data_IF_584859149965
#
_entry.id   IF_584859149965
#
_cell.length_a   1.000
_cell.length_b   1.000
_cell.length_c   1.000
_cell.angle_alpha   90.00
_cell.angle_beta   90.00
_cell.angle_gamma   90.00
#
_symmetry.space_group_name_H-M   'P 1'
#
loop_
_entity.id
_entity.type
_entity.pdbx_description
1 polymer ?
#
# COMPACT_ATOMS: atom_id res chain seq x y z
N UNK A 1 -49.92 -14.62 35.92
CA UNK A 1 -49.81 -14.49 34.47
C UNK A 1 -48.20 -13.43 34.55
N UNK A 2 -47.07 -13.89 34.80
CA UNK A 2 -45.69 -12.94 34.70
C UNK A 2 -45.20 -12.96 33.27
N UNK A 3 -45.22 -11.68 32.72
CA UNK A 3 -44.46 -11.73 31.14
C UNK A 3 -42.92 -11.39 31.28
N UNK A 4 -42.08 -12.27 31.22
CA UNK A 4 -40.39 -11.95 30.97
C UNK A 4 -40.50 -11.10 30.11
N UNK A 5 -40.07 -10.10 30.23
CA UNK A 5 -39.24 -9.21 29.68
C UNK A 5 -38.03 -9.85 29.32
N UNK A 6 -38.01 -10.09 27.70
CA UNK A 6 -36.23 -10.26 27.10
C UNK A 6 -35.53 -8.85 27.16
N UNK A 7 -35.05 -8.50 28.14
CA UNK A 7 -34.07 -7.33 28.18
C UNK A 7 -32.71 -8.21 27.07
N UNK A 8 -33.12 -7.76 25.40
CA UNK A 8 -32.28 -8.10 24.56
C UNK A 8 -31.14 -6.77 25.05
N UNK A 9 -29.58 -8.26 25.63
CA UNK A 9 -28.34 -7.56 25.90
C UNK A 9 -27.72 -7.04 24.89
N UNK A 10 -27.53 -5.41 24.84
CA UNK A 10 -26.89 -4.62 23.62
C UNK A 10 -25.39 -5.04 24.40
N UNK A 11 -25.22 -6.48 23.95
CA UNK A 11 -23.73 -6.83 23.64
C UNK A 11 -23.14 -6.59 22.93
N UNK A 12 -22.13 -5.25 22.68
CA UNK A 12 -21.83 -4.72 21.53
C UNK A 12 -20.60 -5.62 21.66
N UNK A 13 -20.29 -6.78 21.81
CA UNK A 13 -19.09 -7.59 21.05
C UNK A 13 -18.13 -7.52 20.07
N UNK A 14 -17.27 -6.24 20.45
CA UNK A 14 -16.53 -5.41 19.37
C UNK A 14 -15.67 -6.75 19.31
N UNK A 15 -15.17 -7.39 18.20
CA UNK A 15 -14.59 -8.34 18.02
C UNK A 15 -12.63 -7.85 19.06
N UNK A 16 -11.67 -8.45 19.45
CA UNK A 16 -10.65 -8.00 19.73
C UNK A 16 -9.92 -7.33 18.65
N UNK A 17 -8.86 -6.26 18.39
CA UNK A 17 -8.62 -5.75 17.99
C UNK A 17 -7.41 -6.82 16.92
N UNK A 18 -6.91 -8.07 17.31
CA UNK A 18 -5.70 -8.57 17.05
C UNK A 18 -6.71 -9.33 15.76
N UNK A 19 -7.87 -9.72 16.80
CA UNK A 19 -9.23 -10.26 15.23
C UNK A 19 -9.59 -9.81 14.25
N UNK A 20 -9.79 -9.07 14.08
CA UNK A 20 -9.93 -8.13 13.38
C UNK A 20 -8.56 -7.81 12.25
N UNK A 21 -7.58 -7.52 12.46
CA UNK A 21 -6.34 -7.62 11.50
C UNK A 21 -6.24 -9.14 11.15
N UNK A 22 -6.01 -10.14 11.87
CA UNK A 22 -5.91 -11.43 11.05
C UNK A 22 -7.41 -11.90 10.45
N UNK A 23 -8.47 -11.27 10.60
CA UNK A 23 -9.47 -11.38 9.76
C UNK A 23 -9.01 -10.82 8.10
N UNK A 24 -8.71 -9.42 8.12
CA UNK A 24 -8.12 -8.71 7.10
C UNK A 24 -7.17 -9.61 6.09
N UNK A 25 -6.41 -9.89 7.04
CA UNK A 25 -5.03 -10.40 6.71
C UNK A 25 -5.47 -11.49 5.63
N UNK A 26 -7.00 -12.29 5.90
CA UNK A 26 -7.27 -13.73 5.19
C UNK A 26 -8.03 -12.95 3.80
N UNK A 27 -8.63 -11.43 3.56
CA UNK A 27 -9.27 -11.50 2.33
C UNK A 27 -8.41 -11.09 1.50
N UNK A 28 -8.59 -11.52 0.49
CA UNK A 28 -7.49 -11.38 -0.70
C UNK A 28 -7.93 -10.13 -1.75
N UNK A 29 -8.99 -9.98 -1.73
CA UNK A 29 -9.58 -8.74 -2.13
C UNK A 29 -9.41 -7.35 -1.99
N UNK A 30 -8.70 -6.65 -1.74
CA UNK A 30 -9.47 -5.14 -1.91
C UNK A 30 -11.15 -5.11 -1.29
N UNK A 31 -11.86 -4.98 -2.35
CA UNK A 31 -13.41 -4.78 -1.97
C UNK A 31 -14.14 -5.54 -0.92
N UNK A 32 -13.42 -6.67 -0.48
CA UNK A 32 -14.14 -7.52 0.72
C UNK A 32 -13.93 -6.87 1.61
N UNK A 33 -12.62 -6.40 2.15
CA UNK A 33 -11.64 -5.58 2.99
C UNK A 33 -12.69 -4.23 2.88
N UNK A 34 -12.78 -3.52 1.60
CA UNK A 34 -13.86 -2.23 1.76
C UNK A 34 -15.09 -2.42 2.48
N UNK A 35 -15.86 -3.61 2.26
CA UNK A 35 -17.52 -4.04 2.64
C UNK A 35 -17.24 -4.72 4.24
N UNK A 36 -16.26 -5.31 4.41
CA UNK A 36 -15.50 -5.94 5.37
C UNK A 36 -15.83 -4.59 6.86
N UNK A 37 -14.91 -3.43 6.80
CA UNK A 37 -14.71 -2.21 7.33
C UNK A 37 -16.21 -1.54 7.23
N UNK A 38 -16.77 -1.30 5.93
CA UNK A 38 -18.12 -0.49 5.95
C UNK A 38 -19.46 -1.30 7.14
N UNK A 39 -18.74 -2.48 7.06
CA UNK A 39 -19.98 -3.25 8.33
C UNK A 39 -19.62 -2.85 9.87
N UNK A 40 -18.78 -2.27 10.14
CA UNK A 40 -18.06 -2.68 11.22
C UNK A 40 -18.71 -0.86 11.98
N UNK A 41 -18.93 -1.12 13.20
CA UNK A 41 -19.51 0.16 14.17
C UNK A 41 -17.95 1.31 13.83
N UNK A 42 -18.13 2.76 13.43
CA UNK A 42 -16.95 3.19 13.72
C UNK A 42 -16.32 3.37 15.30
N UNK A 43 -16.98 3.35 16.21
CA UNK A 43 -16.37 3.25 17.57
C UNK A 43 -16.13 2.21 18.50
N UNK A 44 -15.66 1.04 17.12
CA UNK A 44 -15.06 -0.20 18.13
C UNK A 44 -13.49 -0.40 16.85
N UNK A 45 -13.63 0.34 15.90
CA UNK A 45 -12.65 0.39 15.19
C UNK A 45 -10.95 0.69 15.63
N UNK A 46 -9.86 0.24 15.58
CA UNK A 46 -8.59 0.78 16.06
C UNK A 46 -8.24 1.88 15.05
N UNK A 47 -7.48 2.72 15.20
CA UNK A 47 -7.51 4.28 14.13
C UNK A 47 -6.85 3.89 12.53
N UNK A 48 -6.10 3.04 12.66
CA UNK A 48 -5.26 2.86 11.27
C UNK A 48 -6.60 1.64 10.56
N UNK A 49 -7.18 1.25 11.11
CA UNK A 49 -8.67 0.27 10.67
C UNK A 49 -9.59 1.31 9.85
N UNK A 50 -9.87 2.41 10.83
CA UNK A 50 -10.77 3.65 10.67
C UNK A 50 -10.11 4.64 9.47
N UNK A 51 -8.61 4.75 9.61
CA UNK A 51 -7.99 5.33 8.30
C UNK A 51 -8.40 4.53 6.87
N UNK A 52 -8.07 3.12 7.09
CA UNK A 52 -8.40 2.07 5.96
C UNK A 52 -9.93 2.04 5.27
N UNK A 53 -10.80 2.08 6.39
CA UNK A 53 -12.06 2.38 5.83
C UNK A 53 -12.31 3.94 5.15
N UNK A 54 -11.92 4.77 6.12
CA UNK A 54 -12.03 6.29 5.12
C UNK A 54 -11.57 6.34 4.01
N UNK A 55 -10.14 5.80 3.93
CA UNK A 55 -9.67 5.60 2.32
C UNK A 55 -10.23 5.18 1.61
N UNK A 56 -10.47 3.88 2.01
CA UNK A 56 -11.82 2.58 0.99
C UNK A 56 -13.16 3.08 0.68
N UNK A 57 -13.23 4.39 1.35
CA UNK A 57 -14.82 5.86 0.64
C UNK A 57 -14.70 6.17 -0.47
N UNK A 58 -13.08 6.71 -0.22
CA UNK A 58 -12.57 7.69 -1.16
C UNK A 58 -11.61 7.11 -2.30
N UNK A 59 -11.58 5.71 -2.27
CA UNK A 59 -10.41 5.31 -3.40
C UNK A 59 -10.89 4.13 -3.41
N UNK A 60 -10.37 3.66 -4.77
CA UNK A 60 -10.54 1.65 -4.89
C UNK A 60 -9.68 1.13 -4.35
N UNK A 61 -10.14 0.47 -3.20
CA UNK A 61 -9.54 -0.26 -2.79
C UNK A 61 -8.46 -1.61 -3.10
N UNK A 62 -9.28 -2.22 -4.33
CA UNK A 62 -9.08 -2.66 -5.18
C UNK A 62 -7.67 -3.12 -5.72
N UNK A 63 -7.14 -2.05 -6.18
CA UNK A 63 -6.17 -1.20 -6.48
C UNK A 63 -4.89 -0.77 -5.67
N UNK A 64 -5.43 -1.34 -4.41
CA UNK A 64 -4.25 -0.98 -3.03
C UNK A 64 -4.34 -1.71 -2.38
N UNK A 65 -4.69 -3.04 -2.24
CA UNK A 65 -4.76 -4.37 -1.30
C UNK A 65 -4.38 -5.91 -1.91
N UNK A 66 -3.01 -6.35 -1.20
CA UNK A 66 -3.22 -5.89 0.42
C UNK A 66 -1.51 -4.77 -0.17
N UNK A 67 -1.30 -4.29 -0.84
CA UNK A 67 0.03 -3.54 -0.95
C UNK A 67 -0.35 -2.18 -1.70
N UNK A 68 0.06 -1.15 -1.26
CA UNK A 68 -0.48 0.21 -0.94
C UNK A 68 0.57 0.97 -2.68
N UNK A 69 -0.11 0.74 -3.62
CA UNK A 69 0.73 1.96 -4.63
C UNK A 69 0.76 3.54 -4.32
N UNK A 70 1.33 3.71 -4.15
CA UNK A 70 1.94 5.01 -3.68
C UNK A 70 1.99 6.20 -3.94
N UNK A 71 2.04 6.16 -5.42
CA UNK A 71 1.92 7.32 -6.27
C UNK A 71 0.37 7.13 -7.08
N UNK A 72 -0.37 5.93 -7.20
CA UNK A 72 -1.89 5.99 -7.62
C UNK A 72 -2.41 6.31 -6.54
N UNK A 73 -2.34 6.68 -5.07
CA UNK A 73 -2.96 7.57 -4.45
C UNK A 73 -3.02 9.60 -4.85
N UNK A 74 -4.51 9.47 -4.65
CA UNK A 74 -4.57 11.10 -5.06
C UNK A 74 -4.08 12.19 -3.33
N UNK A 75 -3.34 13.38 -4.06
CA UNK A 75 -2.71 14.04 -2.77
C UNK A 75 -3.78 13.89 -1.56
N UNK A 76 -4.67 14.57 -1.93
CA UNK A 76 -5.69 14.74 -1.14
C UNK A 76 -6.19 13.59 0.03
N UNK A 77 -6.00 12.44 -0.31
CA UNK A 77 -5.65 10.98 0.77
C UNK A 77 -4.57 10.63 1.08
N UNK A 78 -2.99 11.10 0.70
CA UNK A 78 -2.03 10.87 0.95
C UNK A 78 -2.23 10.50 2.99
N UNK A 79 -2.51 11.51 3.52
CA UNK A 79 -2.26 11.11 4.99
C UNK A 79 -3.09 10.03 5.14
N UNK A 80 -4.48 9.52 4.86
CA UNK A 80 -5.57 8.78 4.79
C UNK A 80 -4.65 7.39 4.72
N UNK A 81 -3.69 7.18 3.69
CA UNK A 81 -3.26 6.21 3.18
C UNK A 81 -1.76 6.17 4.19
N UNK A 82 -1.35 6.83 4.82
CA UNK A 82 -0.57 6.93 5.65
C UNK A 82 -0.51 6.12 7.08
N UNK A 83 -1.95 7.15 7.64
CA UNK A 83 -2.69 6.37 8.53
C UNK A 83 -2.59 5.38 8.75
N UNK A 84 -3.67 3.99 7.24
CA UNK A 84 -3.70 2.67 7.42
C UNK A 84 -2.19 2.37 7.15
N UNK A 85 -1.36 2.92 7.02
CA UNK A 85 0.25 1.59 6.63
C UNK A 85 0.49 0.38 7.75
N UNK A 86 -0.24 0.49 8.85
CA UNK A 86 -0.26 -0.45 9.76
C UNK A 86 -0.98 -1.86 9.57
N UNK A 87 -1.59 -1.47 8.54
CA UNK A 87 -2.90 -2.77 7.87
C UNK A 87 -2.48 -3.43 6.82
N UNK A 88 -1.10 -2.31 5.93
CA UNK A 88 -1.10 -3.26 4.82
C UNK A 88 0.18 -4.44 4.75
N UNK A 89 0.27 -4.96 3.64
CA UNK A 89 1.57 -6.10 4.06
C UNK A 89 2.74 -5.35 3.25
N UNK A 90 2.73 -4.70 2.86
CA UNK A 90 3.72 -3.59 1.76
C UNK A 90 3.51 -2.32 1.30
N UNK A 91 4.34 -1.64 0.61
CA UNK A 91 4.91 -0.57 -0.28
C UNK A 91 4.50 -1.21 -1.70
N UNK A 92 3.83 -0.28 -2.47
CA UNK A 92 4.75 -0.36 -4.09
C UNK A 92 4.75 1.20 -4.74
N UNK A 93 6.18 1.78 -4.78
CA UNK A 93 6.70 3.03 -5.59
C UNK A 93 6.63 2.86 -7.06
N UNK A 94 5.37 2.93 -7.61
CA UNK A 94 5.28 2.73 -9.16
C UNK A 94 6.05 4.36 -9.62
N UNK A 95 6.60 4.05 -11.08
CA UNK A 95 6.72 5.53 -11.48
C UNK A 95 6.68 6.63 -11.29
N UNK A 96 6.72 7.46 -10.88
CA UNK A 96 5.93 8.69 -11.01
C UNK A 96 6.03 10.18 -9.80
N UNK A 97 4.86 10.85 -9.76
CA UNK A 97 4.67 11.63 -8.59
C UNK A 97 4.04 11.36 -7.74
N UNK A 98 3.88 11.28 -6.42
CA UNK A 98 3.35 11.07 -5.50
C UNK A 98 3.22 12.14 -4.18
N UNK A 99 2.48 12.22 -3.69
CA UNK A 99 2.17 13.05 -2.58
C UNK A 99 3.20 13.27 -1.82
N UNK A 100 3.73 14.74 -1.17
CA UNK A 100 5.35 14.85 -0.75
C UNK A 100 5.26 14.10 1.06
N UNK A 101 3.97 14.24 1.50
CA UNK A 101 3.60 13.53 2.87
C UNK A 101 3.89 12.47 2.91
N UNK A 102 4.30 11.47 2.14
CA UNK A 102 4.87 10.36 2.23
C UNK A 102 6.08 10.35 2.60
N UNK A 103 6.63 11.37 2.13
CA UNK A 103 8.30 11.13 2.37
C UNK A 103 8.57 11.59 4.05
N UNK A 104 7.37 11.92 4.86
CA UNK A 104 7.78 12.18 6.25
C UNK A 104 6.92 10.86 6.76
N UNK A 105 6.68 9.73 5.88
CA UNK A 105 5.76 8.58 6.11
C UNK A 105 6.51 8.11 6.91
N UNK A 106 6.56 7.67 8.66
CA UNK A 106 7.46 6.59 9.32
C UNK A 106 6.93 5.05 8.95
N UNK A 107 7.47 4.10 8.49
CA UNK A 107 7.33 2.71 8.00
C UNK A 107 7.52 2.02 9.31
N UNK A 108 6.53 1.21 8.99
CA UNK A 108 6.51 -0.27 10.33
C UNK A 108 7.91 -0.82 9.87
N UNK A 109 8.60 -1.78 11.23
CA UNK A 109 9.67 -1.79 11.21
C UNK A 109 10.25 -3.06 10.21
N UNK A 110 9.22 -3.58 10.35
CA UNK A 110 8.87 -4.40 9.15
C UNK A 110 8.36 -4.64 7.65
N UNK A 111 7.96 -3.57 7.33
CA UNK A 111 7.32 -3.27 6.05
C UNK A 111 8.10 -3.19 4.90
N UNK A 112 7.50 -4.20 4.42
CA UNK A 112 8.60 -4.31 2.78
C UNK A 112 8.40 -3.17 1.87
N UNK A 113 9.51 -2.58 0.95
CA UNK A 113 9.10 -1.77 -0.12
C UNK A 113 9.88 -2.20 -1.49
N UNK A 114 8.49 -2.03 -2.37
CA UNK A 114 9.21 -2.70 -3.87
C UNK A 114 9.04 -1.49 -4.53
N UNK A 115 9.77 -1.33 -5.28
CA UNK A 115 10.35 0.08 -6.08
C UNK A 115 10.31 -0.52 -7.64
N UNK A 116 9.43 0.40 -8.17
CA UNK A 116 9.57 0.43 -9.92
C UNK A 116 10.16 1.72 -10.30
N UNK A 117 11.17 1.48 -11.16
CA UNK A 117 11.92 2.12 -12.11
C UNK A 117 11.70 2.62 -13.65
N UNK A 118 11.20 3.55 -13.42
CA UNK A 118 11.37 3.98 -15.04
C UNK A 118 12.55 5.16 -15.32
N UNK A 119 13.28 5.50 -16.02
CA UNK A 119 14.04 6.06 -16.22
C UNK A 119 13.14 7.52 -17.61
N UNK A 120 12.44 6.70 -18.03
CA UNK A 120 11.57 7.66 -18.59
C UNK A 120 10.77 8.59 -17.96
N UNK A 121 10.14 8.23 -16.43
CA UNK A 121 9.29 8.67 -16.25
C UNK A 121 9.90 9.96 -15.00
N UNK A 122 9.90 10.77 -15.10
CA UNK A 122 10.41 11.95 -14.35
C UNK A 122 9.23 11.61 -12.66
N UNK A 123 9.92 11.53 -11.26
CA UNK A 123 9.56 11.27 -10.44
C UNK A 123 10.06 11.78 -9.02
N UNK A 124 9.67 11.23 -7.68
CA UNK A 124 10.52 11.48 -6.78
C UNK A 124 11.02 10.51 -6.23
N UNK A 125 11.44 9.78 -7.17
CA UNK A 125 12.35 8.05 -6.88
C UNK A 125 13.11 8.09 -5.82
N UNK A 126 14.11 9.17 -6.13
CA UNK A 126 15.51 9.34 -5.29
C UNK A 126 15.17 9.75 -3.90
N UNK A 127 13.84 11.03 -3.70
CA UNK A 127 13.53 11.16 -2.43
C UNK A 127 13.03 10.10 -1.86
N UNK A 128 12.21 8.89 -2.19
CA UNK A 128 11.66 7.55 -1.80
C UNK A 128 12.76 7.18 -1.49
N UNK A 129 13.56 6.45 -1.89
CA UNK A 129 14.75 5.42 -1.78
C UNK A 129 15.43 6.56 -0.72
N UNK A 130 15.90 7.53 -0.40
CA UNK A 130 16.56 8.18 0.64
C UNK A 130 15.85 7.77 1.74
N UNK A 131 14.52 7.92 2.21
CA UNK A 131 13.87 8.16 3.18
C UNK A 131 13.22 6.25 3.47
N UNK A 132 13.47 5.57 2.61
CA UNK A 132 12.79 4.27 2.31
C UNK A 132 13.27 3.07 1.94
N UNK A 133 14.81 3.51 1.56
CA UNK A 133 15.86 2.73 1.04
C UNK A 133 16.48 1.58 2.16
N UNK A 134 16.26 1.52 3.14
CA UNK A 134 16.49 0.29 3.94
C UNK A 134 15.21 -0.63 4.37
N UNK A 135 13.82 -0.16 3.60
CA UNK A 135 13.08 -1.00 3.36
C UNK A 135 12.77 -1.76 2.11
N UNK A 136 13.69 -1.06 1.19
CA UNK A 136 13.39 -1.81 -0.11
C UNK A 136 13.52 -3.21 -0.25
N UNK A 137 13.08 -4.18 -0.90
CA UNK A 137 13.45 -5.43 -0.55
C UNK A 137 13.41 -5.86 -2.62
N UNK A 138 12.66 -5.33 -2.96
CA UNK A 138 12.22 -5.55 -4.30
C UNK A 138 12.37 -4.59 -5.15
N UNK A 139 13.57 -4.39 -6.34
CA UNK A 139 13.85 -3.68 -7.37
C UNK A 139 13.02 -3.97 -8.74
N UNK A 140 12.32 -3.50 -9.57
CA UNK A 140 11.97 -3.82 -11.32
C UNK A 140 12.17 -2.71 -11.93
N UNK A 141 13.29 -2.86 -12.55
CA UNK A 141 13.85 -1.28 -13.60
C UNK A 141 13.38 -1.81 -15.29
N UNK A 142 12.40 -0.84 -15.56
CA UNK A 142 11.69 -1.29 -16.65
C UNK A 142 12.88 0.14 -17.83
N UNK A 143 13.65 -0.57 -19.27
CA UNK A 143 14.32 -0.30 -19.96
C UNK A 143 14.87 -1.17 -21.06
N UNK A 144 15.40 -0.30 -22.25
CA UNK A 144 16.42 -1.46 -22.87
C UNK A 144 17.68 -0.90 -22.89
N UNK A 145 17.63 1.05 -22.47
CA UNK A 145 18.94 1.69 -22.36
C UNK A 145 18.95 2.36 -21.39
N UNK A 146 19.78 1.46 -20.21
CA UNK A 146 20.14 2.38 -19.32
C UNK A 146 21.30 3.20 -19.56
N UNK A 147 20.55 4.28 -19.65
CA UNK A 147 21.59 5.47 -19.30
C UNK A 147 21.48 5.22 -17.26
N UNK A 148 22.64 5.13 -17.15
CA UNK A 148 23.32 4.67 -15.98
C UNK A 148 22.62 5.64 -14.34
N UNK A 149 22.60 7.28 -15.08
CA UNK A 149 22.92 8.44 -14.35
C UNK A 149 21.94 8.27 -13.35
N UNK A 150 20.51 7.70 -12.76
CA UNK A 150 20.17 7.34 -11.38
C UNK A 150 20.14 5.58 -11.13
N UNK A 151 20.53 4.60 -11.37
CA UNK A 151 20.56 3.53 -10.67
C UNK A 151 21.35 3.29 -10.19
N UNK A 152 22.89 3.06 -10.18
CA UNK A 152 23.67 3.03 -9.08
C UNK A 152 23.29 3.68 -7.87
N UNK A 153 22.84 5.29 -7.99
CA UNK A 153 22.72 5.83 -7.03
C UNK A 153 21.15 5.31 -6.19
N UNK A 154 20.45 4.87 -6.18
CA UNK A 154 19.06 4.26 -6.50
C UNK A 154 19.54 3.19 -5.12
N UNK A 155 20.25 1.93 -6.04
CA UNK A 155 20.60 0.82 -5.91
C UNK A 155 21.41 0.72 -4.56
N UNK A 156 22.41 1.74 -4.58
CA UNK A 156 23.60 2.08 -3.21
C UNK A 156 22.94 2.15 -2.25
N UNK A 157 21.48 2.79 -2.07
CA UNK A 157 21.02 3.73 -0.94
C UNK A 157 19.69 2.11 -0.73
N UNK A 158 19.61 0.96 -0.95
CA UNK A 158 18.66 -0.11 -0.80
C UNK A 158 19.47 -1.02 -0.42
N UNK A 159 19.92 -0.89 0.69
CA UNK A 159 20.41 -2.39 1.85
C UNK A 159 20.11 -3.17 1.73
N UNK A 160 18.64 -3.38 2.18
CA UNK A 160 18.01 -4.87 1.74
C UNK A 160 17.49 -5.09 0.47
N UNK A 161 17.86 -5.10 -0.02
CA UNK A 161 17.30 -5.84 -1.68
C UNK A 161 17.84 -7.39 -1.42
N UNK A 162 16.65 -8.11 -1.90
CA UNK A 162 16.58 -9.14 -1.70
C UNK A 162 15.95 -9.47 -3.89
N UNK A 163 15.73 -9.29 -4.31
CA UNK A 163 15.02 -8.79 -5.83
C UNK A 163 15.40 -8.19 -7.09
N UNK A 164 16.18 -7.97 -7.88
CA UNK A 164 16.06 -7.36 -9.06
C UNK A 164 15.55 -7.80 -10.20
N UNK A 165 14.69 -7.48 -10.72
CA UNK A 165 13.99 -7.83 -11.98
C UNK A 165 13.86 -6.64 -13.08
N UNK A 166 14.80 -7.29 -14.24
CA UNK A 166 15.03 -6.09 -15.19
C UNK A 166 13.79 -6.64 -16.71
N UNK A 167 12.82 -5.73 -16.49
CA UNK A 167 12.14 -5.47 -17.12
C UNK A 167 12.02 -5.42 -19.04
N UNK A 168 12.96 -6.07 -19.83
CA UNK A 168 12.73 -5.43 -21.41
C UNK A 168 11.27 -5.40 -21.89
N UNK A 169 10.93 -4.49 -22.55
CA UNK A 169 9.54 -4.15 -23.13
C UNK A 169 9.92 -4.99 -24.68
N UNK A 170 8.72 -6.03 -24.64
CA UNK A 170 9.00 -7.15 -25.55
C UNK A 170 8.57 -5.72 -26.77
N UNK A 171 9.39 -6.01 -28.36
CA UNK A 171 9.60 -5.33 -29.14
C UNK A 171 8.30 -5.40 -30.12
N UNK A 172 8.17 -4.12 -30.83
CA UNK A 172 7.00 -4.84 -32.09
C UNK A 172 7.30 -5.63 -32.77
N UNK A 173 5.91 -5.93 -33.03
CA UNK A 173 5.94 -7.38 -33.89
C UNK A 173 6.06 -7.31 -35.29
N UNK A 174 6.91 -8.06 -36.20
CA UNK A 174 7.44 -7.66 -37.22
C UNK A 174 6.35 -7.69 -38.15
N UNK A 175 5.94 -6.57 -38.75
CA UNK A 175 4.98 -6.56 -40.03
C UNK A 175 5.77 -7.20 -40.99
N UNK A 176 5.72 -8.47 -41.47
CA UNK A 176 6.16 -9.12 -42.88
C UNK A 176 5.41 -8.09 -43.71
N UNK A 177 5.94 -7.89 -44.75
CA UNK A 177 5.63 -7.25 -46.12
C UNK A 177 5.74 -8.36 -47.26
#
# INVERSE_FOLDING_TARGET
>A
MTKRVCQRAKSSSSLPDVALHRILRMLENGCDVAAFLAAQPPLTLPPELLALRDLGAAINLADHWPVVHVTKIPVQHARLAIAALPVFKGIHVDPGFAALAWLDATLPPHMPVSLDVDPKVPGALCAFVHVWGSHVVNVVLKGRYVELDPIPDVLARCVNVESVTIKNRAGPEKTTT
#
